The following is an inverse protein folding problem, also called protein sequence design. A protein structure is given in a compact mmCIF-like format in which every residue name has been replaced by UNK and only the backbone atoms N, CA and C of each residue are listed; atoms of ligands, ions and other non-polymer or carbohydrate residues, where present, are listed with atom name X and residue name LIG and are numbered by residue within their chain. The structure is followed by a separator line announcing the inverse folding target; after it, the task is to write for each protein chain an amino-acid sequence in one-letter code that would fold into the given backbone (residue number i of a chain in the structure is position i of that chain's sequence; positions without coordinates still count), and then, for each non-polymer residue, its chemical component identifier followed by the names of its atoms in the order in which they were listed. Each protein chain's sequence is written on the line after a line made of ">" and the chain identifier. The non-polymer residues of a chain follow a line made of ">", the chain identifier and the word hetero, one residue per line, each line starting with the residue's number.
data_IF_510542218698
#
_entry.id   IF_510542218698
#
_cell.length_a   1.000
_cell.length_b   1.000
_cell.length_c   1.000
_cell.angle_alpha   90.00
_cell.angle_beta   90.00
_cell.angle_gamma   90.00
#
_symmetry.space_group_name_H-M   'P 1'
#
loop_
_entity.id
_entity.type
_entity.pdbx_description
1 polymer ?
#
# COMPACT_ATOMS: atom_id res chain seq x y z
N UNK A 1 16.21 -30.85 13.62
CA UNK A 1 16.05 -29.72 13.52
C UNK A 1 17.78 -29.05 13.89
N UNK A 2 18.29 -27.62 13.06
CA UNK A 2 19.75 -27.45 13.24
C UNK A 2 19.53 -26.82 14.52
N UNK A 3 20.89 -26.86 15.44
CA UNK A 3 20.77 -26.02 16.44
C UNK A 3 21.58 -24.45 16.41
N UNK A 4 21.95 -24.27 14.94
CA UNK A 4 22.18 -23.16 14.86
C UNK A 4 21.91 -22.69 13.15
N UNK A 5 21.37 -21.18 13.04
CA UNK A 5 21.34 -21.13 11.57
C UNK A 5 22.29 -19.91 11.67
N UNK A 6 23.57 -19.51 10.60
CA UNK A 6 23.93 -18.72 10.23
C UNK A 6 23.13 -17.28 9.34
N UNK A 7 22.88 -16.49 10.07
CA UNK A 7 21.91 -15.37 9.69
C UNK A 7 23.02 -13.74 9.02
N UNK A 8 24.24 -14.48 8.31
CA UNK A 8 25.21 -13.26 8.49
C UNK A 8 25.30 -12.61 7.28
N UNK A 9 24.54 -13.68 6.33
CA UNK A 9 24.06 -13.09 5.04
C UNK A 9 22.52 -12.45 4.65
N UNK A 10 21.93 -12.69 5.93
CA UNK A 10 20.37 -12.51 5.86
C UNK A 10 20.46 -10.68 5.45
N UNK A 11 20.17 -10.33 4.45
CA UNK A 11 19.64 -8.58 3.60
C UNK A 11 18.33 -8.58 4.74
N UNK A 12 18.44 -7.86 5.81
CA UNK A 12 17.61 -7.37 6.05
C UNK A 12 17.04 -5.52 5.48
N UNK A 13 15.79 -6.36 4.73
CA UNK A 13 15.37 -5.24 3.85
C UNK A 13 13.86 -5.57 3.51
N UNK A 14 13.01 -4.24 2.98
CA UNK A 14 11.82 -4.65 2.51
C UNK A 14 11.81 -5.32 1.11
N UNK A 15 10.95 -6.51 1.34
CA UNK A 15 11.08 -7.59 0.41
C UNK A 15 10.57 -7.10 -1.15
N UNK A 16 9.83 -5.82 -0.73
CA UNK A 16 9.05 -4.92 -2.41
C UNK A 16 9.44 -4.12 -2.40
N UNK A 17 10.55 -3.46 -3.27
CA UNK A 17 10.64 -1.64 -3.72
C UNK A 17 9.46 -1.31 -4.10
N UNK A 18 9.51 0.10 -3.56
CA UNK A 18 8.86 0.88 -3.54
C UNK A 18 8.79 0.77 -5.17
N UNK A 19 7.53 1.12 -5.74
CA UNK A 19 7.42 1.74 -7.19
C UNK A 19 7.57 2.56 -7.58
N UNK A 20 8.93 2.88 -8.47
CA UNK A 20 9.83 4.22 -9.07
C UNK A 20 9.12 5.18 -9.11
N UNK A 21 7.80 5.26 -9.33
CA UNK A 21 7.05 6.31 -9.32
C UNK A 21 5.96 6.74 -8.41
N UNK A 22 6.19 6.18 -7.12
CA UNK A 22 5.35 6.17 -5.97
C UNK A 22 6.28 6.85 -4.73
N UNK A 23 5.60 8.21 -4.35
CA UNK A 23 6.64 8.69 -3.14
C UNK A 23 5.48 8.55 -2.40
N UNK A 24 5.77 7.91 -1.32
CA UNK A 24 5.95 7.84 -0.04
C UNK A 24 5.30 8.70 1.02
N UNK A 25 3.86 9.61 1.11
CA UNK A 25 3.92 10.96 1.39
C UNK A 25 2.97 10.43 3.41
N UNK A 26 3.19 10.99 4.04
CA UNK A 26 2.29 10.86 5.21
C UNK A 26 0.61 12.22 5.23
N UNK A 27 0.06 11.46 4.40
CA UNK A 27 -1.18 12.22 4.49
C UNK A 27 -2.23 12.01 5.34
N UNK A 28 -2.59 13.08 6.32
CA UNK A 28 -3.67 12.68 7.19
C UNK A 28 -5.29 12.28 5.93
N UNK A 29 -5.72 11.65 6.39
CA UNK A 29 -7.00 11.27 5.80
C UNK A 29 -8.18 11.04 6.91
N UNK A 30 -9.26 11.41 6.29
CA UNK A 30 -10.39 10.76 7.95
C UNK A 30 -10.61 9.60 7.91
N UNK A 31 -10.84 9.46 9.20
CA UNK A 31 -11.02 8.24 9.70
C UNK A 31 -12.19 7.15 8.78
N UNK A 32 -13.04 7.80 8.48
CA UNK A 32 -14.49 7.61 7.75
C UNK A 32 -13.98 7.25 6.33
N UNK A 33 -13.39 7.69 5.68
CA UNK A 33 -12.29 7.61 3.94
C UNK A 33 -11.47 6.09 4.26
N UNK A 34 -10.90 5.94 5.20
CA UNK A 34 -9.82 5.01 5.62
C UNK A 34 -11.07 3.59 5.84
N UNK A 35 -11.91 3.44 6.66
CA UNK A 35 -12.54 2.65 7.03
C UNK A 35 -13.46 2.03 5.76
N UNK A 36 -13.76 2.94 4.96
CA UNK A 36 -14.73 2.63 3.59
C UNK A 36 -13.47 2.17 2.59
N UNK A 37 -12.68 2.48 2.38
CA UNK A 37 -11.76 1.76 1.62
C UNK A 37 -11.05 0.42 1.94
N UNK A 38 -10.73 0.27 3.97
CA UNK A 38 -10.76 -1.06 3.84
C UNK A 38 -11.61 -1.93 4.07
N UNK A 39 -12.74 -1.77 3.80
CA UNK A 39 -14.37 -2.36 4.07
C UNK A 39 -14.29 -3.18 2.48
N UNK A 40 -14.27 -2.48 1.18
CA UNK A 40 -14.08 -2.61 -0.01
C UNK A 40 -12.84 -3.60 -0.20
N UNK A 41 -11.84 -3.32 -0.14
CA UNK A 41 -10.59 -4.24 0.31
C UNK A 41 -10.67 -5.72 1.14
N UNK A 42 -11.32 -5.85 1.31
CA UNK A 42 -11.76 -7.14 2.44
C UNK A 42 -13.12 -7.64 1.79
N UNK A 43 -13.91 -6.87 1.10
CA UNK A 43 -15.19 -7.73 0.27
C UNK A 43 -14.30 -8.17 -1.07
N UNK A 44 -13.14 -7.60 -1.24
CA UNK A 44 -12.57 -8.64 -2.52
C UNK A 44 -11.48 -9.77 -2.72
N UNK A 45 -11.73 -10.12 -1.10
CA UNK A 45 -10.80 -11.22 -0.78
C UNK A 45 -9.26 -10.56 -0.47
N UNK A 46 -9.39 -9.29 -0.36
CA UNK A 46 -7.84 -8.62 0.64
C UNK A 46 -6.75 -8.15 -0.70
N UNK A 47 -6.35 -7.13 0.00
CA UNK A 47 -5.47 -6.25 -0.97
C UNK A 47 -5.12 -5.24 -0.21
N UNK A 48 -4.32 -4.47 -1.38
CA UNK A 48 -3.99 -2.88 -0.50
C UNK A 48 -4.96 -1.73 -0.59
N UNK A 49 -5.22 -1.18 0.39
CA UNK A 49 -5.92 0.13 0.74
C UNK A 49 -5.59 1.00 0.08
N UNK A 50 -3.92 1.53 -0.15
CA UNK A 50 -3.70 2.67 -0.35
C UNK A 50 -3.18 2.67 -2.27
N UNK A 51 -3.73 1.11 -2.93
CA UNK A 51 -3.98 0.93 -4.23
C UNK A 51 -5.19 1.56 -4.84
N UNK A 52 -6.45 0.90 -3.86
CA UNK A 52 -7.08 1.53 -3.94
C UNK A 52 -7.65 3.26 -4.21
N UNK A 53 -7.01 3.85 -3.40
CA UNK A 53 -7.05 5.60 -2.73
C UNK A 53 -6.26 6.05 -3.93
N UNK A 54 -5.16 5.72 -4.57
CA UNK A 54 -4.35 5.62 -5.40
C UNK A 54 -5.48 5.87 -6.54
N UNK A 55 -5.71 5.46 -6.79
CA UNK A 55 -6.48 4.80 -8.09
C UNK A 55 -8.11 5.82 -7.83
N UNK A 56 -8.28 5.87 -6.79
CA UNK A 56 -9.49 7.03 -6.49
C UNK A 56 -9.19 8.34 -6.77
N UNK A 57 -7.98 8.72 -6.35
CA UNK A 57 -7.28 10.16 -6.71
C UNK A 57 -6.90 10.10 -8.07
N UNK A 58 -6.60 9.40 -8.95
CA UNK A 58 -6.34 9.13 -10.07
C UNK A 58 -7.62 9.67 -10.65
N UNK A 59 -8.42 8.96 -10.98
CA UNK A 59 -10.01 9.50 -11.51
C UNK A 59 -10.35 10.68 -11.13
N UNK A 60 -10.10 11.28 -9.97
CA UNK A 60 -10.60 12.62 -9.56
C UNK A 60 -9.51 13.91 -10.31
N UNK A 61 -8.64 13.21 -10.22
CA UNK A 61 -7.45 14.31 -11.39
C UNK A 61 -8.15 14.18 -12.84
N UNK A 62 -8.64 13.21 -13.46
CA UNK A 62 -8.72 12.82 -14.89
C UNK A 62 -10.11 13.73 -15.03
N UNK A 63 -11.57 13.38 -14.15
CA UNK A 63 -12.27 14.13 -13.77
C UNK A 63 -12.47 15.65 -14.07
N UNK A 64 -10.99 16.36 -13.32
CA UNK A 64 -11.26 17.61 -13.06
C UNK A 64 -10.26 18.27 -14.21
N UNK A 65 -10.07 17.60 -15.21
CA UNK A 65 -8.58 17.82 -16.32
C UNK A 65 -9.68 17.92 -17.72
N UNK A 66 -10.85 16.92 -17.60
CA UNK A 66 -11.73 17.02 -18.57
C UNK A 66 -12.84 17.92 -18.80
#
# INVERSE_FOLDING_TARGET
>A
MKDNYDFSQGKRGAVVPIFPDQIRVNLPLDKDILDWFRAKVNEQGGGDDHELINKALQKYIEQEQD
#
